data_IF_960357072720
#
_entry.id   IF_960357072720
#
_cell.length_a   1.000
_cell.length_b   1.000
_cell.length_c   1.000
_cell.angle_alpha   90.00
_cell.angle_beta   90.00
_cell.angle_gamma   90.00
#
_symmetry.space_group_name_H-M   'P 1'
#
loop_
_entity.id
_entity.type
_entity.pdbx_description
1 polymer ?
#
# COMPACT_ATOMS: atom_id res chain seq x y z
N UNK A 1 6.87 12.79 4.11
CA UNK A 1 6.03 11.62 5.00
C UNK A 1 4.97 11.27 4.89
N UNK A 2 3.63 11.93 4.84
CA UNK A 2 2.20 11.98 5.01
C UNK A 2 2.07 10.64 3.78
N UNK A 3 2.04 10.87 2.30
CA UNK A 3 1.53 9.81 1.48
C UNK A 3 2.95 8.68 1.62
N UNK A 4 3.87 8.64 1.95
CA UNK A 4 4.63 7.55 2.28
C UNK A 4 3.74 6.70 3.16
N UNK A 5 3.36 7.19 4.30
CA UNK A 5 2.94 6.46 5.68
C UNK A 5 1.20 6.18 4.94
N UNK A 6 0.53 7.12 3.95
CA UNK A 6 -0.45 6.84 3.46
C UNK A 6 -0.46 5.42 2.53
N UNK A 7 0.69 5.19 1.68
CA UNK A 7 1.00 4.25 1.11
C UNK A 7 1.12 3.21 1.57
N UNK A 8 1.62 3.37 2.71
CA UNK A 8 2.34 2.19 3.24
C UNK A 8 0.96 1.28 4.29
N UNK A 9 0.18 2.49 4.39
CA UNK A 9 -1.19 1.74 5.53
C UNK A 9 -2.00 1.05 4.52
N UNK A 10 -1.95 1.66 3.18
CA UNK A 10 -3.07 1.30 2.03
C UNK A 10 -2.43 0.05 1.68
N UNK A 11 -1.22 -0.37 0.97
CA UNK A 11 -0.20 -1.93 0.90
C UNK A 11 -0.39 -2.67 2.21
N UNK A 12 -0.32 -2.18 3.36
CA UNK A 12 -0.78 -3.14 4.53
C UNK A 12 -2.57 -3.86 4.21
N UNK A 13 -3.02 -3.09 4.07
CA UNK A 13 -4.42 -3.13 4.59
C UNK A 13 -4.72 -4.38 3.07
N UNK A 14 -4.22 -3.80 1.74
CA UNK A 14 -4.57 -4.57 0.72
C UNK A 14 -3.87 -6.11 0.71
N UNK A 15 -2.72 -6.09 1.42
CA UNK A 15 -2.20 -7.32 1.41
C UNK A 15 -2.82 -8.59 2.76
N UNK A 16 -3.41 -7.84 4.26
CA UNK A 16 -3.93 -8.53 4.79
C UNK A 16 -5.84 -8.74 4.31
N UNK A 17 -6.06 -7.68 3.98
CA UNK A 17 -7.95 -7.60 3.91
C UNK A 17 -7.86 -7.59 2.06
N UNK A 18 -7.57 -8.23 1.34
CA UNK A 18 -7.64 -7.69 -0.06
C UNK A 18 -9.02 -8.06 -1.03
N UNK A 19 -10.02 -8.97 0.16
CA UNK A 19 -11.40 -8.99 -0.34
C UNK A 19 -12.47 -7.38 0.16
N UNK A 20 -12.13 -7.37 1.37
CA UNK A 20 -12.92 -6.21 1.73
C UNK A 20 -12.59 -4.78 0.93
N UNK A 21 -11.14 -4.71 0.41
CA UNK A 21 -10.94 -3.08 0.03
C UNK A 21 -11.51 -3.27 -1.75
N UNK A 22 -11.71 -4.70 -2.67
CA UNK A 22 -11.85 -5.09 -3.26
C UNK A 22 -13.81 -4.82 -3.57
N UNK A 23 -14.05 -5.57 -2.59
CA UNK A 23 -15.88 -5.59 -2.13
C UNK A 23 -16.45 -3.84 -1.84
N UNK A 24 -15.73 -3.19 -0.96
CA UNK A 24 -15.62 -1.87 -0.83
C UNK A 24 -15.28 -1.24 -2.05
N UNK A 25 -14.79 -1.01 -2.95
CA UNK A 25 -14.41 -0.30 -4.56
C UNK A 25 -15.64 -0.56 -5.47
N UNK A 26 -15.54 -2.20 -5.68
CA UNK A 26 -16.93 -2.31 -6.25
C UNK A 26 -18.25 -2.00 -5.55
N UNK A 27 -18.68 -2.25 -4.93
CA UNK A 27 -19.62 -1.13 -4.09
C UNK A 27 -19.90 0.32 -4.00
N UNK A 28 -18.87 0.20 -4.54
CA UNK A 28 -19.01 2.49 -5.09
C UNK A 28 -18.99 2.33 -6.19
N UNK A 29 -18.51 1.56 -6.97
CA UNK A 29 -18.43 1.66 -8.58
C UNK A 29 -19.12 1.42 -9.42
N UNK A 30 -19.83 0.40 -8.49
CA UNK A 30 -20.74 -0.79 -9.52
C UNK A 30 -22.41 -0.29 -8.36
N UNK A 31 -23.56 -0.09 -9.23
CA UNK A 31 -24.89 -0.13 -9.19
C UNK A 31 -25.30 -1.34 -9.65
N UNK A 32 -24.91 -2.32 -8.87
CA UNK A 32 -25.42 -3.80 -9.56
C UNK A 32 -24.66 -5.27 -9.30
N UNK A 33 -25.15 -6.59 -8.98
CA UNK A 33 -24.52 -7.61 -8.97
C UNK A 33 -23.49 -7.55 -9.84
N UNK A 34 -21.95 -7.17 -9.61
CA UNK A 34 -20.63 -7.13 -10.14
C UNK A 34 -19.71 -8.46 -9.34
N UNK A 35 -19.74 -9.36 -10.43
CA UNK A 35 -18.83 -10.94 -9.81
C UNK A 35 -17.21 -10.45 -10.11
N UNK A 36 -17.11 -10.17 -9.04
CA UNK A 36 -15.52 -9.95 -9.15
C UNK A 36 -14.55 -11.54 -9.56
N UNK A 37 -14.28 -11.70 -10.12
CA UNK A 37 -12.53 -12.63 -10.66
C UNK A 37 -12.02 -13.12 -9.63
N UNK A 38 -11.54 -14.24 -9.04
CA UNK A 38 -11.67 -14.65 -7.69
C UNK A 38 -9.62 -14.02 -8.09
N UNK A 39 -8.97 -13.50 -9.48
CA UNK A 39 -7.78 -13.37 -9.62
C UNK A 39 -7.25 -11.87 -9.01
N UNK A 40 -8.69 -11.23 -9.18
CA UNK A 40 -8.47 -9.80 -8.57
C UNK A 40 -7.94 -9.41 -7.77
N UNK A 41 -8.45 -10.71 -6.38
CA UNK A 41 -7.68 -10.27 -5.04
C UNK A 41 -6.36 -10.75 -5.07
N UNK A 42 -5.84 -11.70 -6.17
CA UNK A 42 -4.44 -12.11 -5.79
C UNK A 42 -3.79 -11.11 -6.79
N UNK A 43 -4.44 -10.30 -8.12
CA UNK A 43 -3.51 -8.67 -8.45
C UNK A 43 -3.90 -7.56 -7.14
N UNK A 44 -4.79 -7.55 -6.37
CA UNK A 44 -4.44 -6.58 -5.26
C UNK A 44 -4.07 -7.28 -4.11
N UNK A 45 -3.35 -8.20 -3.56
CA UNK A 45 -2.53 -8.85 -2.95
C UNK A 45 -1.33 -8.59 -3.37
N UNK A 46 -0.72 -8.30 -5.02
CA UNK A 46 0.38 -8.17 -5.72
C UNK A 46 1.17 -6.83 -5.66
N UNK A 47 -0.61 -5.98 -5.89
CA UNK A 47 0.03 -4.10 -5.50
C UNK A 47 0.33 -4.02 -4.22
N UNK A 48 -0.32 -4.59 -2.98
CA UNK A 48 -0.17 -4.32 -1.77
C UNK A 48 0.64 -4.63 -1.38
N UNK A 49 1.43 -5.42 -1.80
CA UNK A 49 3.18 -6.18 -1.72
C UNK A 49 4.04 -5.48 -2.32
N UNK A 50 3.47 -4.85 -3.22
CA UNK A 50 4.33 -4.02 -4.49
C UNK A 50 4.69 -2.55 -3.87
N UNK A 51 3.54 -1.82 -2.79
CA UNK A 51 3.29 -0.49 -2.42
C UNK A 51 3.91 -0.55 -1.24
N UNK A 52 4.23 -1.78 -0.38
CA UNK A 52 4.44 -1.96 1.05
C UNK A 52 6.57 -2.30 1.21
N UNK A 53 6.82 -2.75 0.03
CA UNK A 53 8.46 -2.58 -0.21
C UNK A 53 8.51 -1.40 -1.00
N UNK A 54 8.21 -1.01 -2.01
CA UNK A 54 8.61 0.73 -1.82
C UNK A 54 8.81 1.58 -1.15
N UNK A 55 7.95 1.59 -0.48
CA UNK A 55 7.37 2.14 1.10
C UNK A 55 8.92 1.89 2.00
N UNK A 56 8.93 0.59 2.24
CA UNK A 56 10.35 0.70 3.01
C UNK A 56 11.62 0.49 2.43
N UNK A 57 11.54 0.01 1.51
CA UNK A 57 13.21 0.08 0.65
C UNK A 57 13.39 1.42 0.63
N UNK A 58 12.56 2.48 0.15
CA UNK A 58 13.25 4.39 -0.15
C UNK A 58 13.11 5.07 0.83
N UNK A 59 12.74 4.52 2.08
CA UNK A 59 12.56 4.65 3.32
C UNK A 59 14.07 4.56 3.78
N UNK A 60 14.95 3.83 3.82
CA UNK A 60 16.39 3.01 4.15
C UNK A 60 17.57 3.81 3.34
N UNK A 61 16.99 4.83 2.54
CA UNK A 61 17.83 5.85 1.95
C UNK A 61 17.98 7.16 2.32
N UNK A 62 17.23 7.44 3.40
CA UNK A 62 17.05 8.91 4.11
C UNK A 62 17.56 9.25 5.37
N UNK A 63 18.09 8.16 5.87
CA UNK A 63 18.26 8.13 7.65
C UNK A 63 19.66 8.45 7.77
N UNK A 64 20.89 8.41 6.73
CA UNK A 64 22.05 8.24 6.88
C UNK A 64 22.90 10.18 6.41
N UNK A 65 21.94 11.01 6.84
CA UNK A 65 22.31 12.64 6.28
C UNK A 65 22.17 13.55 6.96
N UNK A 66 21.37 12.89 8.61
CA UNK A 66 21.45 14.02 9.63
C UNK A 66 22.13 13.80 10.84
N UNK A 67 23.22 13.83 10.84
CA UNK A 67 23.89 12.95 12.07
C UNK A 67 25.93 13.83 12.02
N UNK A 68 25.98 14.84 11.25
CA UNK A 68 27.39 15.22 11.12
C UNK A 68 27.48 16.92 10.89
N UNK A 69 26.34 17.57 12.28
CA UNK A 69 26.38 19.00 12.38
C UNK A 69 26.80 19.08 13.88
N UNK A 70 27.77 18.28 14.33
CA UNK A 70 28.39 18.25 15.90
C UNK A 70 29.63 18.43 16.02
N UNK A 71 30.95 19.08 15.66
CA UNK A 71 31.58 19.18 16.48
C UNK A 71 32.96 19.60 16.14
N UNK A 72 33.38 20.86 16.28
CA UNK A 72 34.55 21.36 16.37
C UNK A 72 35.09 22.33 14.68
#
# INVERSE_FOLDING_TARGET
MLLRATLLVLGLVELLRPKQVVDFWMNLATTGDAEVRRWVYAAARFEGLCLVLWAVTRGRGGSDAEGDGASD
#
